data_IF_761891831263
#
_entry.id   IF_761891831263
#
_cell.length_a   1.000
_cell.length_b   1.000
_cell.length_c   1.000
_cell.angle_alpha   90.00
_cell.angle_beta   90.00
_cell.angle_gamma   90.00
#
_symmetry.space_group_name_H-M   'P 1'
#
loop_
_entity.id
_entity.type
_entity.pdbx_description
1 polymer ?
#
# COMPACT_ATOMS: atom_id res chain seq x y z
N UNK A 1 -8.06 2.79 12.63
CA UNK A 1 -7.69 4.19 11.72
C UNK A 1 -6.36 3.45 10.98
N UNK A 2 -6.77 3.96 9.69
CA UNK A 2 -5.44 3.69 9.03
C UNK A 2 -4.11 4.94 9.26
N UNK A 3 -3.27 4.20 9.11
CA UNK A 3 -1.95 5.46 9.21
C UNK A 3 -2.25 6.56 8.03
N UNK A 4 -2.77 6.51 6.45
CA UNK A 4 -2.86 6.77 5.73
C UNK A 4 -3.48 8.52 6.31
N UNK A 5 -5.15 8.07 7.03
CA UNK A 5 -5.89 8.79 7.62
C UNK A 5 -5.25 10.18 8.70
N UNK A 6 -4.27 9.07 9.51
CA UNK A 6 -3.64 10.18 10.42
C UNK A 6 -2.29 11.02 10.13
N UNK A 7 -1.82 10.39 9.32
CA UNK A 7 -0.46 11.48 8.80
C UNK A 7 -0.80 12.16 7.42
N UNK A 8 -1.89 12.55 7.45
CA UNK A 8 -2.23 13.60 6.29
C UNK A 8 -2.21 15.03 6.58
N UNK A 9 -1.13 15.74 6.26
CA UNK A 9 -1.02 17.03 6.30
C UNK A 9 -2.24 18.04 6.36
N UNK A 10 -2.96 17.72 5.29
CA UNK A 10 -4.41 18.45 5.18
C UNK A 10 -4.04 19.47 3.74
N UNK A 11 -3.24 18.35 2.93
CA UNK A 11 -2.98 19.48 1.94
C UNK A 11 -4.07 18.73 0.74
N UNK A 12 -4.32 19.51 -0.30
CA UNK A 12 -4.94 19.45 -1.44
C UNK A 12 -4.49 19.55 -3.07
N UNK A 13 -5.21 19.83 -4.01
CA UNK A 13 -4.79 20.08 -5.08
C UNK A 13 -4.84 21.39 -5.50
N UNK A 14 -5.42 22.15 -5.03
CA UNK A 14 -5.49 24.12 -4.75
C UNK A 14 -4.90 24.73 -3.71
N UNK A 15 -4.29 23.97 -2.51
CA UNK A 15 -3.55 24.57 -0.91
C UNK A 15 -2.36 23.52 -0.76
N UNK A 16 -1.43 24.31 -0.50
CA UNK A 16 -0.13 22.94 0.62
C UNK A 16 -0.46 22.47 1.82
N UNK A 17 0.38 21.49 2.73
CA UNK A 17 -0.35 21.16 3.54
C UNK A 17 -0.72 22.03 4.33
N UNK A 18 -1.43 22.09 5.44
CA UNK A 18 -1.97 22.75 6.95
C UNK A 18 -1.21 22.48 7.86
N UNK A 19 -0.86 21.50 8.07
CA UNK A 19 -0.10 20.31 9.05
C UNK A 19 1.26 19.74 9.05
N UNK A 20 1.97 19.69 9.83
CA UNK A 20 3.29 18.96 9.74
C UNK A 20 3.50 17.93 9.24
N UNK A 21 4.32 17.43 8.64
CA UNK A 21 4.52 15.85 8.02
C UNK A 21 5.30 14.97 9.17
N UNK A 22 4.53 13.78 9.56
CA UNK A 22 4.98 12.97 10.33
C UNK A 22 5.45 11.69 10.26
N UNK A 23 6.45 11.57 10.35
CA UNK A 23 7.00 10.03 10.21
C UNK A 23 5.96 9.13 10.60
N UNK A 24 6.18 7.83 9.82
CA UNK A 24 5.02 6.71 9.99
C UNK A 24 5.57 6.37 11.47
N UNK A 25 6.71 6.58 12.18
CA UNK A 25 6.53 5.92 14.08
C UNK A 25 5.98 7.34 14.72
N UNK A 26 5.52 8.54 14.05
CA UNK A 26 4.89 9.49 14.57
C UNK A 26 3.51 9.05 14.63
N UNK A 27 3.32 8.82 13.45
CA UNK A 27 1.76 8.43 13.43
C UNK A 27 1.30 6.92 14.18
N UNK A 28 2.28 6.05 14.44
CA UNK A 28 1.95 4.95 14.94
C UNK A 28 2.30 5.36 16.92
N UNK A 29 2.79 6.34 17.02
CA UNK A 29 2.56 6.60 18.73
C UNK A 29 0.97 7.24 18.50
N UNK A 30 0.56 8.21 17.55
CA UNK A 30 -0.74 8.52 18.05
C UNK A 30 -1.75 7.42 17.14
N UNK A 31 -1.37 6.68 16.77
CA UNK A 31 -2.60 5.56 16.55
C UNK A 31 -2.86 4.52 18.15
N UNK A 32 -1.59 4.19 18.83
CA UNK A 32 -1.36 3.25 19.47
C UNK A 32 -2.19 3.99 20.64
N UNK A 33 -2.01 5.06 20.34
CA UNK A 33 -2.34 6.25 22.07
C UNK A 33 -3.96 5.91 21.71
N UNK A 34 -4.26 6.27 20.36
CA UNK A 34 -6.25 6.07 20.46
C UNK A 34 -6.80 4.96 20.46
N UNK A 35 -5.91 3.68 20.56
CA UNK A 35 -6.22 1.86 20.46
C UNK A 35 -6.28 1.69 22.67
N UNK A 36 -4.89 2.93 23.20
CA UNK A 36 -4.86 2.94 24.59
C UNK A 36 -6.26 3.46 25.66
N UNK A 37 -6.81 4.54 24.85
CA UNK A 37 -8.12 5.38 24.70
C UNK A 37 -9.43 4.73 24.44
N UNK A 38 -9.13 3.12 23.45
CA UNK A 38 -10.32 2.63 23.48
C UNK A 38 -11.10 3.00 21.96
N UNK A 39 -10.27 4.32 21.67
CA UNK A 39 -10.89 4.61 20.59
C UNK A 39 -10.67 4.20 18.90
N UNK A 40 -10.12 2.86 18.98
CA UNK A 40 -9.46 2.19 17.53
C UNK A 40 -8.95 0.86 18.10
N UNK A 41 -10.17 -0.31 17.48
CA UNK A 41 -9.36 -1.55 17.88
C UNK A 41 -8.60 -2.54 16.42
N UNK A 42 -8.44 -1.51 15.48
CA UNK A 42 -7.86 -2.00 14.53
C UNK A 42 -7.12 -0.86 13.67
N UNK A 43 -5.64 -1.37 13.31
CA UNK A 43 -5.37 -0.62 11.88
C UNK A 43 -4.67 -1.04 10.88
N UNK A 44 -4.81 -0.10 9.40
CA UNK A 44 -4.05 -0.65 8.26
C UNK A 44 -3.54 0.44 7.52
N UNK A 45 -2.39 0.01 6.57
CA UNK A 45 -1.68 1.10 6.16
C UNK A 45 -1.23 0.48 4.21
N UNK A 46 -0.87 1.73 4.48
CA UNK A 46 -0.53 1.81 2.87
C UNK A 46 1.32 1.38 2.75
N UNK A 47 1.77 0.10 1.83
CA UNK A 47 3.52 -0.31 2.24
C UNK A 47 3.92 1.25 2.10
N UNK A 48 3.88 2.11 1.91
CA UNK A 48 4.53 3.89 1.51
C UNK A 48 4.60 4.67 2.62
N UNK A 49 2.98 4.03 3.71
CA UNK A 49 2.79 4.48 4.91
C UNK A 49 3.86 4.73 6.03
N UNK A 50 4.36 3.52 6.15
CA UNK A 50 4.51 2.57 6.72
C UNK A 50 6.69 2.89 6.19
N UNK A 51 6.98 2.90 5.35
CA UNK A 51 8.54 3.09 4.94
C UNK A 51 8.32 3.12 3.25
N UNK A 52 9.56 4.22 3.01
CA UNK A 52 9.62 4.61 1.61
C UNK A 52 10.06 3.67 0.70
N UNK A 53 9.34 3.28 -0.44
CA UNK A 53 9.98 2.30 -1.58
C UNK A 53 10.99 3.50 -2.46
N UNK A 54 11.52 2.38 -2.74
CA UNK A 54 13.09 2.77 -3.78
C UNK A 54 12.52 1.49 -4.95
N UNK A 55 12.33 1.88 -5.92
CA UNK A 55 12.15 1.12 -7.45
C UNK A 55 13.51 0.77 -7.52
N UNK A 56 14.11 0.55 -7.07
CA UNK A 56 15.58 -0.10 -7.40
C UNK A 56 16.17 -0.68 -6.60
N UNK A 57 15.41 -0.98 -5.74
CA UNK A 57 15.89 -1.85 -3.93
C UNK A 57 14.04 -2.45 -3.98
N UNK A 58 13.62 -3.10 -4.47
CA UNK A 58 12.36 -3.68 -4.78
C UNK A 58 12.28 -5.07 -3.41
N UNK A 59 13.36 -4.97 -2.61
CA UNK A 59 13.42 -6.03 -1.50
C UNK A 59 13.88 -5.62 -0.65
N UNK A 60 13.96 -4.30 -0.49
CA UNK A 60 14.95 -3.88 0.86
C UNK A 60 13.97 -4.52 2.27
N UNK A 61 13.09 -4.46 2.37
CA UNK A 61 12.14 -5.12 3.39
C UNK A 61 12.48 -6.27 4.02
N UNK A 62 13.75 -7.71 2.87
CA UNK A 62 14.34 -8.36 2.95
C UNK A 62 15.45 -8.24 3.79
N UNK A 63 16.03 -6.99 3.97
CA UNK A 63 17.69 -6.78 4.15
C UNK A 63 17.53 -6.60 5.78
N UNK A 64 17.81 -7.10 6.73
CA UNK A 64 17.49 -6.65 8.47
C UNK A 64 18.39 -5.74 8.04
N UNK A 65 19.83 -5.26 7.33
CA UNK A 65 20.69 -3.68 7.77
C UNK A 65 19.94 -2.66 7.12
N UNK A 66 18.80 -3.19 5.89
CA UNK A 66 18.16 -1.97 5.58
C UNK A 66 17.40 -0.79 6.37
N UNK A 67 17.14 0.58 6.12
CA UNK A 67 16.63 1.45 6.79
C UNK A 67 14.78 1.22 7.03
N UNK A 68 14.29 0.38 5.87
CA UNK A 68 13.74 -0.50 5.64
C UNK A 68 12.50 -0.73 6.21
N UNK A 69 13.49 -2.25 6.89
CA UNK A 69 13.16 -3.74 8.35
C UNK A 69 13.41 -3.10 9.47
N UNK A 70 14.46 -2.29 9.88
CA UNK A 70 14.76 -1.56 10.81
C UNK A 70 13.33 -0.46 11.46
N UNK A 71 12.69 -0.06 10.27
CA UNK A 71 11.72 1.66 10.82
C UNK A 71 10.41 -0.16 11.08
N UNK A 72 9.92 -0.78 9.91
CA UNK A 72 8.85 -2.09 10.08
C UNK A 72 9.11 -2.60 11.39
N UNK A 73 10.57 -3.21 12.14
CA UNK A 73 10.59 -3.72 13.27
C UNK A 73 10.13 -2.85 14.41
N UNK A 74 10.67 -1.63 14.35
CA UNK A 74 10.14 -0.52 15.43
C UNK A 74 8.80 -0.42 15.48
N UNK A 75 8.22 -0.11 14.49
CA UNK A 75 6.59 -0.31 14.27
C UNK A 75 5.47 -1.43 14.72
N UNK A 76 6.02 -2.66 14.77
CA UNK A 76 5.61 -3.99 14.99
C UNK A 76 5.99 -3.97 16.51
N UNK A 77 7.19 -3.91 17.17
CA UNK A 77 7.49 -3.99 18.23
C UNK A 77 6.24 -2.27 19.27
N UNK A 78 5.68 -1.59 18.74
CA UNK A 78 5.20 -0.41 19.08
C UNK A 78 3.40 -0.78 19.08
N UNK A 79 3.09 -1.77 17.81
CA UNK A 79 2.12 -2.24 17.70
C UNK A 79 1.70 -3.29 18.56
N UNK A 80 2.85 -3.93 18.79
CA UNK A 80 2.21 -5.30 19.89
C UNK A 80 2.66 -4.79 20.64
N UNK A 81 3.49 -3.63 21.72
CA UNK A 81 2.82 -3.66 23.10
C UNK A 81 1.65 -2.81 23.33
N UNK A 82 1.12 -2.09 22.53
CA UNK A 82 -0.47 -1.54 22.31
C UNK A 82 -1.22 -2.35 22.22
N UNK A 83 -1.95 -3.64 22.03
CA UNK A 83 -2.04 -4.27 21.88
C UNK A 83 -2.84 -4.17 20.35
N UNK A 84 -2.34 -3.67 19.58
CA UNK A 84 -3.17 -2.89 18.17
C UNK A 84 -2.85 -3.90 17.03
N UNK A 85 -3.69 -4.54 16.44
CA UNK A 85 -3.27 -5.04 15.26
C UNK A 85 -3.83 -4.18 13.86
N UNK A 86 -2.74 -4.82 12.65
CA UNK A 86 -2.92 -4.06 11.38
C UNK A 86 -3.43 -5.02 10.96
N UNK A 87 -4.91 -5.36 10.05
CA UNK A 87 -5.67 -6.13 9.76
C UNK A 87 -6.10 -6.45 8.42
N UNK A 88 -5.57 -4.94 7.68
CA UNK A 88 -5.41 -4.74 6.33
C UNK A 88 -4.00 -4.61 6.02
N UNK A 89 -3.25 -4.55 4.43
CA UNK A 89 -2.51 -3.48 3.85
C UNK A 89 -3.00 -3.74 2.29
N UNK A 90 -2.20 -2.27 2.08
CA UNK A 90 -2.93 -2.33 0.90
C UNK A 90 -1.43 -1.58 -0.29
N UNK A 91 -1.32 -1.54 -1.14
CA UNK A 91 -0.31 -1.54 -1.88
C UNK A 91 -0.16 -0.21 -2.72
N UNK A 92 0.76 1.08 -2.11
CA UNK A 92 0.48 2.45 -2.69
C UNK A 92 0.79 2.23 -4.67
N UNK A 93 0.20 2.49 -5.27
CA UNK A 93 0.17 2.53 -6.98
C UNK A 93 -0.22 3.58 -7.24
N UNK A 94 -0.17 4.77 -6.61
CA UNK A 94 -0.76 6.08 -7.06
C UNK A 94 -0.03 7.04 -6.96
N UNK A 95 0.67 7.23 -5.89
CA UNK A 95 1.66 8.50 -5.40
C UNK A 95 3.13 8.50 -6.16
N UNK A 96 3.42 7.26 -6.25
CA UNK A 96 5.27 7.87 -7.32
C UNK A 96 4.76 7.92 -9.02
N UNK A 97 5.59 8.66 -9.09
CA UNK A 97 4.94 9.11 -10.87
C UNK A 97 5.31 8.18 -11.97
N UNK A 98 5.74 6.89 -11.44
CA UNK A 98 6.24 5.69 -12.19
C UNK A 98 4.96 5.37 -12.68
N UNK A 99 4.02 5.10 -12.03
CA UNK A 99 2.56 4.55 -12.01
C UNK A 99 1.08 5.61 -12.56
N UNK A 100 1.93 6.89 -12.99
CA UNK A 100 0.59 7.88 -13.61
C UNK A 100 -0.37 7.79 -14.62
N UNK A 101 0.37 6.59 -15.32
CA UNK A 101 -0.48 5.71 -16.60
C UNK A 101 -1.15 4.36 -15.71
N UNK A 102 -1.06 3.71 -14.34
CA UNK A 102 -1.68 2.79 -13.93
C UNK A 102 -0.42 2.07 -13.60
N UNK A 103 -0.51 1.13 -12.50
CA UNK A 103 0.00 -0.05 -12.11
C UNK A 103 -0.13 -1.31 -12.76
N UNK A 104 -1.20 -2.24 -12.39
CA UNK A 104 -1.33 -3.37 -13.25
C UNK A 104 -1.78 -3.50 -14.65
N UNK A 105 -2.64 -2.11 -14.72
CA UNK A 105 -2.85 -2.16 -16.26
C UNK A 105 -2.32 -1.12 -16.80
N UNK A 106 -0.79 -1.02 -16.24
CA UNK A 106 -0.26 0.14 -16.97
C UNK A 106 -0.25 -0.50 -18.24
N UNK A 107 -0.19 0.15 -19.75
CA UNK A 107 0.36 -0.11 -20.93
C UNK A 107 1.83 -0.83 -21.14
N UNK A 108 2.88 0.04 -20.28
CA UNK A 108 4.02 -0.16 -20.51
C UNK A 108 4.32 -1.91 -19.84
N UNK A 109 4.61 -3.06 -20.41
CA UNK A 109 4.67 -4.25 -19.31
C UNK A 109 5.49 -4.36 -18.30
N UNK A 110 7.05 -3.53 -18.71
CA UNK A 110 7.93 -2.90 -17.38
C UNK A 110 7.22 -2.56 -16.14
N UNK A 111 6.69 -1.24 -16.43
CA UNK A 111 5.99 -0.89 -15.12
C UNK A 111 4.80 -1.43 -14.55
N UNK A 112 4.19 -2.86 -15.39
CA UNK A 112 3.24 -3.68 -14.61
C UNK A 112 4.10 -4.91 -13.91
N UNK A 113 5.07 -5.20 -14.27
CA UNK A 113 6.48 -6.09 -13.49
C UNK A 113 6.88 -5.35 -12.57
N UNK A 114 6.89 -3.99 -12.60
CA UNK A 114 7.57 -3.23 -11.50
C UNK A 114 5.91 -3.31 -10.33
N UNK A 115 5.09 -2.62 -11.08
CA UNK A 115 4.00 -3.19 -10.12
C UNK A 115 3.56 -3.75 -9.23
N UNK A 116 3.79 -4.95 -10.06
CA UNK A 116 3.65 -6.66 -9.58
C UNK A 116 4.66 -6.83 -8.21
N UNK A 117 5.75 -6.74 -8.62
CA UNK A 117 6.66 -6.77 -7.56
C UNK A 117 6.81 -6.11 -6.55
N UNK A 118 6.00 -4.54 -6.65
CA UNK A 118 5.67 -3.64 -5.43
C UNK A 118 4.38 -4.62 -4.51
N UNK A 119 3.66 -5.43 -5.55
CA UNK A 119 2.46 -6.13 -4.77
C UNK A 119 3.09 -7.38 -3.56
N UNK A 120 3.89 -7.59 -4.41
CA UNK A 120 4.47 -8.82 -3.90
C UNK A 120 5.38 -8.47 -2.37
N UNK A 121 6.17 -6.89 -2.33
CA UNK A 121 6.71 -6.51 -1.13
C UNK A 121 5.16 -6.16 0.10
N UNK A 122 4.72 -5.74 -0.79
CA UNK A 122 3.24 -4.95 -0.11
C UNK A 122 2.52 -6.29 0.89
N UNK A 123 2.59 -7.47 0.41
CA UNK A 123 2.32 -8.98 0.88
C UNK A 123 3.26 -9.35 1.68
N UNK A 124 4.64 -9.19 1.82
CA UNK A 124 5.91 -9.69 2.46
C UNK A 124 5.62 -8.73 3.84
N UNK A 125 5.20 -7.15 3.82
CA UNK A 125 5.43 -6.62 4.77
C UNK A 125 4.04 -6.69 5.42
N UNK A 126 3.04 -7.39 5.10
CA UNK A 126 1.63 -7.50 5.51
C UNK A 126 1.76 -8.82 6.27
N UNK A 127 2.24 -9.52 5.80
CA UNK A 127 2.56 -10.91 6.41
C UNK A 127 3.60 -10.66 7.92
N UNK A 128 4.64 -10.04 7.54
CA UNK A 128 5.65 -9.55 8.73
C UNK A 128 4.63 -8.46 9.79
N UNK A 129 3.53 -7.95 9.72
CA UNK A 129 2.81 -7.39 10.38
C UNK A 129 1.66 -7.85 11.02
N UNK A 130 1.33 -9.32 10.58
CA UNK A 130 0.07 -10.25 10.83
C UNK A 130 -0.72 -9.90 10.05
N UNK A 131 -0.71 -8.84 8.97
CA UNK A 131 -2.33 -8.89 8.38
C UNK A 131 -2.80 -10.06 7.68
N UNK A 132 -4.22 -9.39 7.96
CA UNK A 132 -5.14 -10.81 6.98
C UNK A 132 -5.38 -10.95 5.59
N UNK A 133 -5.51 -9.12 5.68
CA UNK A 133 -6.55 -8.52 4.30
C UNK A 133 -5.02 -7.97 3.29
N UNK A 134 -5.40 -8.36 2.24
CA UNK A 134 -4.95 -7.29 0.96
C UNK A 134 -5.86 -6.52 0.33
N UNK A 135 -5.85 -5.26 0.34
CA UNK A 135 -6.89 -4.38 -0.09
C UNK A 135 -6.10 -3.43 -1.60
N UNK A 136 -6.53 -4.16 -2.99
CA UNK A 136 -6.05 -3.57 -4.23
C UNK A 136 -7.23 -2.27 -4.33
N UNK A 137 -7.13 -1.21 -4.42
CA UNK A 137 -7.21 0.01 -5.09
C UNK A 137 -6.86 0.77 -6.39
N UNK A 138 -8.02 0.59 -7.53
CA UNK A 138 -7.51 0.65 -8.81
C UNK A 138 -7.17 2.00 -9.06
N UNK A 139 -6.77 2.75 -8.36
CA UNK A 139 -6.37 4.51 -8.18
C UNK A 139 -6.04 4.96 -9.63
N UNK A 140 -5.01 4.24 -10.05
CA UNK A 140 -4.31 4.69 -11.35
C UNK A 140 -4.91 4.04 -12.71
N UNK A 141 -5.46 2.72 -12.94
CA UNK A 141 -5.70 1.93 -13.47
C UNK A 141 -6.98 2.30 -14.05
N UNK A 142 -6.66 3.19 -14.82
CA UNK A 142 -8.30 4.03 -15.92
C UNK A 142 -7.52 4.94 -16.74
N UNK A 143 -8.31 5.81 -17.39
CA UNK A 143 -7.41 6.72 -18.44
C UNK A 143 -8.01 8.02 -18.62
N UNK A 144 -8.13 9.20 -19.07
CA UNK A 144 -8.65 10.46 -19.22
C UNK A 144 -9.35 10.10 -20.80
N UNK A 145 -8.56 9.35 -21.48
CA UNK A 145 -8.78 9.38 -22.99
C UNK A 145 -8.58 7.81 -23.41
N UNK A 146 -9.85 7.30 -23.93
CA UNK A 146 -9.82 5.55 -24.23
C UNK A 146 -8.53 5.20 -25.49
N UNK A 147 -8.10 6.07 -25.79
CA UNK A 147 -6.71 5.87 -26.58
C UNK A 147 -5.55 5.95 -25.81
N UNK A 148 -5.40 6.42 -24.41
CA UNK A 148 -4.21 6.24 -23.69
C UNK A 148 -4.17 5.18 -23.22
N UNK A 149 -4.81 4.24 -23.04
CA UNK A 149 -4.09 2.73 -22.79
C UNK A 149 -5.15 1.96 -23.90
N UNK A 150 -4.71 0.40 -23.70
CA UNK A 150 -5.23 -0.83 -24.47
C UNK A 150 -6.93 -1.13 -23.89
N UNK A 151 -7.75 -0.13 -24.29
CA UNK A 151 -8.82 -1.00 -23.46
C UNK A 151 -9.35 -2.16 -23.78
N UNK A 152 -9.44 -2.57 -24.39
CA UNK A 152 -9.29 -4.19 -25.12
C UNK A 152 -9.01 -4.93 -23.93
N UNK A 153 -7.66 -5.01 -23.83
CA UNK A 153 -6.54 -5.45 -22.52
C UNK A 153 -6.73 -5.01 -21.54
N UNK A 154 -7.03 -4.20 -21.19
CA UNK A 154 -6.77 -3.44 -19.69
C UNK A 154 -7.52 -4.28 -18.34
N UNK A 155 -8.74 -4.98 -18.49
CA UNK A 155 -9.45 -5.89 -17.84
C UNK A 155 -8.36 -7.22 -17.52
N UNK A 156 -7.78 -7.51 -18.29
CA UNK A 156 -7.10 -9.14 -18.96
C UNK A 156 -5.87 -8.27 -18.60
N UNK A 157 -4.91 -7.31 -17.89
CA UNK A 157 -3.81 -7.03 -17.40
C UNK A 157 -4.48 -7.10 -15.64
N UNK A 158 -5.50 -6.55 -15.67
CA UNK A 158 -5.78 -6.22 -13.61
C UNK A 158 -5.65 -7.97 -13.54
N UNK A 159 -6.75 -8.28 -14.33
CA UNK A 159 -7.20 -10.19 -13.99
C UNK A 159 -5.49 -10.84 -13.42
N UNK A 160 -4.58 -10.56 -14.78
CA UNK A 160 -3.28 -11.36 -14.49
C UNK A 160 -2.82 -11.00 -13.29
N UNK A 161 -2.30 -9.44 -13.30
CA UNK A 161 -1.68 -8.39 -11.86
C UNK A 161 -2.24 -9.67 -10.54
N UNK A 162 -3.86 -9.28 -10.29
CA UNK A 162 -4.38 -10.05 -9.15
C UNK A 162 -4.42 -11.45 -9.00
N UNK A 163 -4.16 -12.40 -10.21
CA UNK A 163 -4.17 -13.79 -9.87
C UNK A 163 -2.39 -13.85 -9.75
N UNK A 164 -1.52 -13.09 -10.28
CA UNK A 164 0.18 -13.19 -9.71
C UNK A 164 -0.01 -12.78 -7.85
N UNK A 165 -0.86 -11.94 -7.72
CA UNK A 165 -0.64 -11.54 -5.98
C UNK A 165 -1.59 -12.62 -5.50
N UNK A 166 -2.65 -13.40 -5.61
CA UNK A 166 -3.40 -14.07 -5.19
C UNK A 166 -2.34 -15.52 -4.81
N UNK A 167 -1.84 -15.93 -6.42
CA UNK A 167 -0.72 -17.10 -6.38
C UNK A 167 0.86 -16.64 -5.42
N UNK A 168 0.79 -15.79 -4.90
CA UNK A 168 2.00 -14.77 -4.19
C UNK A 168 1.57 -15.50 -2.39
N UNK A 169 0.71 -14.19 -2.47
CA UNK A 169 0.24 -14.73 -1.25
C UNK A 169 -0.31 -16.13 -0.21
N UNK A 170 -0.68 -16.75 -1.56
CA UNK A 170 -0.99 -18.68 -1.13
C UNK A 170 0.90 -19.14 -1.25
N UNK A 171 1.67 -19.19 -2.04
CA UNK A 171 3.31 -19.52 -2.09
C UNK A 171 3.39 -19.02 -0.09
N UNK A 172 3.52 -17.54 0.18
CA UNK A 172 4.10 -17.28 1.20
C UNK A 172 4.19 -17.82 2.35
N UNK A 173 2.38 -18.64 2.06
CA UNK A 173 1.67 -19.23 3.20
C UNK A 173 1.82 -18.61 4.76
N UNK A 174 1.66 -16.94 4.45
CA UNK A 174 1.82 -16.10 5.51
C UNK A 174 0.32 -15.73 6.29
N UNK A 175 0.35 -14.93 6.90
CA UNK A 175 -1.15 -14.38 7.46
C UNK A 175 -2.11 -14.36 6.27
N UNK A 176 -1.61 -13.39 5.03
CA UNK A 176 -2.62 -12.64 4.42
C UNK A 176 -3.66 -13.91 4.00
N UNK A 177 -4.51 -14.13 4.03
CA UNK A 177 -6.01 -15.15 3.49
C UNK A 177 -6.80 -14.31 2.61
N UNK A 178 -6.63 -13.38 2.74
CA UNK A 178 -8.15 -12.64 1.75
C UNK A 178 -7.34 -11.42 1.22
N UNK A 179 -8.26 -11.15 -0.38
CA UNK A 179 -8.38 -9.94 -1.83
C UNK A 179 -9.10 -9.54 -1.79
N UNK A 180 -9.02 -8.23 -1.11
CA UNK A 180 -10.52 -7.13 -1.37
C UNK A 180 -10.47 -6.13 -2.81
N UNK A 181 -10.88 -5.58 -3.38
CA UNK A 181 -11.00 -4.85 -4.41
C UNK A 181 -11.60 -3.50 -4.03
N UNK A 182 -10.77 -2.56 -4.11
CA UNK A 182 -11.98 -1.32 -4.05
C UNK A 182 -12.02 -0.73 -5.29
N UNK A 183 -13.40 -0.65 -5.41
CA UNK A 183 -13.73 0.33 -7.21
C UNK A 183 -14.00 1.75 -6.37
N UNK A 184 -13.63 2.63 -7.38
CA UNK A 184 -13.68 3.69 -7.55
C UNK A 184 -14.16 4.70 -8.71
N UNK A 185 -15.23 5.11 -9.27
CA UNK A 185 -15.75 5.18 -10.55
C UNK A 185 -14.87 6.45 -10.99
N UNK A 186 -14.30 7.04 -10.54
CA UNK A 186 -12.98 8.40 -11.26
C UNK A 186 -12.10 9.11 -9.77
N UNK A 187 -11.40 9.33 -9.81
CA UNK A 187 -10.64 10.52 -9.59
C UNK A 187 -9.43 10.12 -8.53
N UNK A 188 -8.19 9.59 -9.11
CA UNK A 188 -7.45 10.53 -9.66
C UNK A 188 -7.41 10.76 -11.31
N UNK A 189 -8.39 9.46 -11.75
CA UNK A 189 -8.23 9.05 -13.54
C UNK A 189 -9.96 9.96 -13.85
N UNK A 190 -9.59 9.93 -14.64
CA UNK A 190 -11.55 10.75 -15.80
C UNK A 190 -12.53 9.53 -15.70
#
# INVERSE_FOLDING_TARGET
MPFWCVGNPVGDPFGPAVMDRLSSLEVCDIICRARSEHLVDYTAAHDDDLVAWDSKRLEDDLDPASPASTTLQALKEKLEAAELPVIMVTCGLHGNPVFRNGGLTNPNPEIRLLAARKVMRTIRIGNFLGAEYLTYWVARDGFETQFAVPWERTYGYLVQGLDLAERYAHEQAGSIRHGTIEPKPNEPRG
#
